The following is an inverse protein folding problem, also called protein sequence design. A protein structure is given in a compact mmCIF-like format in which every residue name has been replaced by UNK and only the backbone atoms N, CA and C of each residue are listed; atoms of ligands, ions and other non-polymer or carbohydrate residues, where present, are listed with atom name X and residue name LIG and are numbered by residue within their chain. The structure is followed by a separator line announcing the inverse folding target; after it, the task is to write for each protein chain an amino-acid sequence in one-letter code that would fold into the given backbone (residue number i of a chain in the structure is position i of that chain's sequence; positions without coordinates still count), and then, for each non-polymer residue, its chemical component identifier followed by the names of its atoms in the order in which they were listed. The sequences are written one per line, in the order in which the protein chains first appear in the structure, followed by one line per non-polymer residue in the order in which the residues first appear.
data_IF_461670201123
#
_entry.id   IF_461670201123
#
_cell.length_a   1.000
_cell.length_b   1.000
_cell.length_c   1.000
_cell.angle_alpha   90.00
_cell.angle_beta   90.00
_cell.angle_gamma   90.00
#
_symmetry.space_group_name_H-M   'P 1'
#
loop_
_entity.id
_entity.type
_entity.pdbx_description
1 polymer ?
#
# COMPACT_ATOMS: atom_id res chain seq x y z
N UNK A 1 25.83 64.24 -6.74
CA UNK A 1 24.57 66.01 -6.33
C UNK A 1 23.20 64.88 -6.54
N UNK A 2 22.66 64.90 -5.21
CA UNK A 2 20.96 64.62 -5.13
C UNK A 2 20.60 63.03 -5.36
N UNK A 3 20.29 62.25 -4.36
CA UNK A 3 18.78 62.11 -3.72
C UNK A 3 17.77 61.87 -4.33
N UNK A 4 17.04 60.81 -4.67
CA UNK A 4 16.02 60.28 -3.64
C UNK A 4 15.13 60.50 -4.24
N UNK A 5 14.21 59.16 -3.86
CA UNK A 5 12.90 58.64 -3.68
C UNK A 5 12.50 57.10 -4.28
N UNK A 6 12.64 56.29 -3.54
CA UNK A 6 11.45 56.18 -2.98
C UNK A 6 9.50 55.33 -3.60
N UNK A 7 9.01 54.19 -3.65
CA UNK A 7 8.13 54.00 -4.52
C UNK A 7 8.45 52.47 -4.02
N UNK A 8 7.52 52.27 -2.91
CA UNK A 8 6.61 50.82 -2.82
C UNK A 8 6.50 50.06 -3.00
N UNK A 9 6.07 48.87 -4.11
CA UNK A 9 5.34 47.92 -4.41
C UNK A 9 5.14 46.74 -3.74
N UNK A 10 4.35 46.79 -3.24
CA UNK A 10 3.53 45.90 -1.90
C UNK A 10 3.27 44.44 -2.50
N UNK A 11 4.02 43.50 -2.56
CA UNK A 11 3.53 42.35 -2.99
C UNK A 11 1.95 41.96 -2.31
N UNK A 12 0.88 41.84 -2.85
CA UNK A 12 -0.31 40.72 -2.19
C UNK A 12 -0.18 39.91 -1.99
N UNK A 13 0.30 39.35 -0.64
CA UNK A 13 0.22 37.68 0.00
C UNK A 13 -0.93 37.66 0.00
N UNK A 14 -1.81 36.88 -1.06
CA UNK A 14 -3.07 35.88 -0.77
C UNK A 14 -2.73 34.61 0.50
N UNK A 15 -3.27 35.32 1.75
CA UNK A 15 -3.08 33.79 2.86
C UNK A 15 -4.43 33.28 2.86
N UNK A 16 -4.08 32.10 2.67
CA UNK A 16 -5.36 31.08 2.78
C UNK A 16 -5.48 30.79 4.48
N UNK A 17 -7.09 30.74 4.93
CA UNK A 17 -6.76 30.78 5.96
C UNK A 17 -7.34 29.54 6.09
N UNK A 18 -6.91 29.27 7.08
CA UNK A 18 -7.62 27.76 8.07
C UNK A 18 -8.44 27.84 8.61
N UNK A 19 -9.16 26.37 8.12
CA UNK A 19 -10.65 26.41 9.32
C UNK A 19 -10.27 26.08 10.27
N UNK A 20 -10.34 27.04 11.59
CA UNK A 20 -10.40 26.60 13.03
C UNK A 20 -11.39 25.51 13.72
N UNK A 21 -11.03 24.39 13.70
CA UNK A 21 -11.75 23.07 14.31
C UNK A 21 -12.69 23.56 15.69
N UNK A 22 -13.83 24.16 15.97
CA UNK A 22 -14.05 24.92 16.88
C UNK A 22 -14.98 23.34 17.46
N UNK A 23 -14.02 22.59 18.83
CA UNK A 23 -14.81 21.76 19.83
C UNK A 23 -15.63 22.39 20.14
N UNK A 24 -17.29 22.51 19.58
CA UNK A 24 -18.32 22.75 20.68
C UNK A 24 -19.04 21.44 21.56
N UNK A 25 -19.48 22.12 22.50
CA UNK A 25 -19.22 21.06 23.66
C UNK A 25 -20.94 21.15 23.64
N UNK A 26 -21.65 20.17 23.63
CA UNK A 26 -22.61 19.65 24.59
C UNK A 26 -24.05 20.16 24.46
N UNK A 27 -25.30 19.65 23.50
CA UNK A 27 -26.29 19.05 23.75
C UNK A 27 -26.92 18.36 22.72
N UNK A 28 -27.61 17.27 23.36
CA UNK A 28 -29.21 16.85 23.34
C UNK A 28 -29.29 16.67 21.33
N UNK A 29 -29.38 15.72 20.57
CA UNK A 29 -30.50 15.14 20.59
C UNK A 29 -29.97 13.49 19.35
N UNK A 30 -30.22 12.27 19.69
CA UNK A 30 -30.06 11.27 18.48
C UNK A 30 -31.10 11.45 17.56
N UNK A 31 -30.39 11.73 16.06
CA UNK A 31 -31.50 11.53 14.98
C UNK A 31 -31.56 9.94 14.38
N UNK A 32 -32.09 9.48 15.03
CA UNK A 32 -32.59 8.01 14.40
C UNK A 32 -33.37 8.03 13.07
N UNK A 33 -32.75 8.12 12.16
CA UNK A 33 -33.67 7.73 10.63
C UNK A 33 -34.72 6.32 10.56
N UNK A 34 -35.82 7.05 10.98
CA UNK A 34 -37.24 6.17 10.50
C UNK A 34 -37.00 5.92 9.32
N UNK A 35 -37.01 4.40 8.76
CA UNK A 35 -37.68 3.95 7.40
C UNK A 35 -38.95 3.68 7.70
N UNK A 36 -39.70 4.45 6.91
CA UNK A 36 -41.16 4.26 7.16
C UNK A 36 -41.56 3.10 5.98
N UNK A 37 -41.90 2.31 6.04
CA UNK A 37 -42.71 0.95 5.29
C UNK A 37 -44.20 1.07 6.16
N UNK A 38 -45.06 1.47 5.08
CA UNK A 38 -46.42 1.37 5.60
C UNK A 38 -46.68 -0.11 4.58
N UNK A 39 -47.51 -0.93 5.54
CA UNK A 39 -48.09 -2.34 4.83
C UNK A 39 -49.20 -2.53 5.94
N UNK A 40 -50.02 -2.18 5.90
CA UNK A 40 -51.64 -2.60 6.51
C UNK A 40 -52.27 -4.00 5.80
N UNK A 41 -51.97 -4.76 6.81
CA UNK A 41 -53.36 -5.92 6.98
C UNK A 41 -53.41 -6.30 8.56
N UNK A 42 -54.82 -6.09 8.14
CA UNK A 42 -55.24 -6.01 9.38
C UNK A 42 -56.34 -7.75 9.68
N UNK A 43 -55.97 -8.10 10.62
CA UNK A 43 -56.96 -9.20 10.74
C UNK A 43 -56.40 -10.74 10.62
N UNK A 44 -56.16 -11.65 12.09
CA UNK A 44 -56.84 -12.51 12.26
C UNK A 44 -56.88 -13.38 13.35
N UNK A 45 -57.45 -13.77 14.18
CA UNK A 45 -57.66 -14.18 15.34
C UNK A 45 -56.64 -15.82 15.59
N UNK A 46 -56.14 -15.92 16.59
CA UNK A 46 -55.07 -16.98 17.19
C UNK A 46 -56.69 -18.21 17.36
N UNK A 47 -57.03 -18.48 16.77
CA UNK A 47 -57.51 -20.04 17.42
C UNK A 47 -56.91 -21.27 17.50
N UNK A 48 -56.75 -21.59 18.71
CA UNK A 48 -56.04 -22.71 19.30
C UNK A 48 -56.98 -24.00 18.60
N UNK A 49 -55.94 -24.63 17.51
CA UNK A 49 -56.70 -25.91 17.51
C UNK A 49 -55.51 -26.84 17.61
N UNK A 50 -55.92 -27.79 18.30
CA UNK A 50 -55.21 -29.20 18.84
C UNK A 50 -54.61 -29.61 18.05
N UNK A 51 -53.27 -30.47 18.18
CA UNK A 51 -51.88 -30.97 17.77
C UNK A 51 -52.80 -32.59 17.81
N UNK A 52 -52.82 -32.95 16.64
CA UNK A 52 -53.23 -34.65 16.53
C UNK A 52 -51.77 -35.34 15.85
N UNK A 53 -51.25 -35.72 16.59
CA UNK A 53 -49.97 -37.19 15.79
C UNK A 53 -50.59 -38.04 15.73
N UNK A 54 -50.85 -38.30 13.88
CA UNK A 54 -51.19 -39.39 13.35
C UNK A 54 -49.78 -39.34 12.60
N UNK A 55 -49.42 -40.79 12.82
CA UNK A 55 -48.05 -40.96 12.04
C UNK A 55 -48.77 -42.28 11.06
N UNK A 56 -47.98 -42.39 10.33
CA UNK A 56 -48.14 -43.31 9.25
C UNK A 56 -48.67 -42.95 7.92
N UNK A 57 -47.35 -43.31 6.73
CA UNK A 57 -47.11 -44.11 6.37
C UNK A 57 -46.31 -43.76 4.66
N UNK A 58 -45.23 -44.04 4.77
CA UNK A 58 -43.80 -43.83 3.73
C UNK A 58 -44.54 -44.18 2.54
N UNK A 59 -43.96 -43.15 1.51
CA UNK A 59 -43.64 -43.62 -0.51
C UNK A 59 -42.40 -42.55 -1.01
N UNK A 60 -41.54 -43.32 -1.05
CA UNK A 60 -40.72 -42.96 -1.61
C UNK A 60 -40.29 -42.13 -2.76
N UNK A 61 -40.26 -40.72 -2.70
CA UNK A 61 -40.04 -40.17 -3.56
C UNK A 61 -38.38 -40.01 -3.99
N UNK A 62 -37.92 -40.62 -5.69
CA UNK A 62 -36.46 -40.42 -5.88
C UNK A 62 -35.94 -39.76 -6.09
N UNK A 63 -34.78 -39.24 -5.49
CA UNK A 63 -33.96 -38.10 -4.96
C UNK A 63 -32.54 -38.47 -6.16
N UNK A 64 -33.13 -38.01 -7.63
CA UNK A 64 -32.20 -37.73 -8.36
C UNK A 64 -30.62 -36.57 -7.84
N UNK A 65 -29.92 -37.41 -7.21
CA UNK A 65 -28.31 -36.36 -7.01
C UNK A 65 -27.68 -36.89 -8.32
N UNK A 66 -28.07 -35.84 -8.98
CA UNK A 66 -26.43 -35.92 -10.12
C UNK A 66 -25.26 -35.38 -9.52
N UNK A 67 -24.58 -36.26 -9.39
CA UNK A 67 -23.52 -36.59 -9.16
C UNK A 67 -22.85 -35.87 -10.30
N UNK A 68 -22.42 -34.30 -10.48
CA UNK A 68 -21.46 -34.13 -11.71
C UNK A 68 -20.01 -33.94 -10.83
N UNK A 69 -19.39 -34.79 -11.23
CA UNK A 69 -17.79 -35.26 -10.82
C UNK A 69 -16.88 -34.25 -11.35
N UNK A 70 -16.80 -33.00 -11.26
CA UNK A 70 -16.14 -32.14 -11.77
C UNK A 70 -14.52 -32.57 -11.70
N UNK A 71 -13.96 -33.37 -12.56
CA UNK A 71 -12.60 -33.96 -12.24
C UNK A 71 -11.75 -32.27 -12.35
N UNK A 72 -11.02 -31.59 -10.98
CA UNK A 72 -10.43 -30.79 -10.90
C UNK A 72 -9.08 -30.97 -11.32
N UNK A 73 -8.69 -30.79 -13.23
CA UNK A 73 -6.83 -31.09 -13.28
C UNK A 73 -6.50 -30.47 -11.95
N UNK A 74 -5.44 -31.18 -11.49
CA UNK A 74 -4.70 -30.08 -10.37
C UNK A 74 -3.86 -29.21 -11.70
N UNK A 75 -4.34 -28.13 -10.93
CA UNK A 75 -3.75 -26.57 -11.44
C UNK A 75 -2.29 -26.29 -10.86
N UNK A 76 -1.57 -27.06 -11.38
CA UNK A 76 0.08 -26.52 -11.21
C UNK A 76 0.27 -25.15 -10.76
N UNK A 77 -0.49 -24.78 -9.61
CA UNK A 77 -0.26 -23.39 -8.97
C UNK A 77 1.11 -23.52 -8.99
N UNK A 78 2.03 -22.69 -9.99
CA UNK A 78 3.34 -22.54 -9.54
C UNK A 78 3.35 -21.33 -8.74
N UNK A 79 3.95 -21.11 -7.77
CA UNK A 79 3.67 -20.49 -6.66
C UNK A 79 4.65 -19.69 -6.97
N UNK A 80 4.23 -18.02 -7.62
CA UNK A 80 4.98 -17.07 -7.66
C UNK A 80 4.99 -16.39 -6.46
N UNK A 81 6.88 -16.73 -6.11
CA UNK A 81 7.69 -16.32 -4.90
C UNK A 81 8.00 -14.91 -5.01
N UNK A 82 7.96 -13.93 -3.78
CA UNK A 82 8.08 -12.71 -3.75
C UNK A 82 9.54 -12.78 -3.94
N UNK A 83 10.84 -12.44 -5.07
CA UNK A 83 11.56 -11.94 -4.78
C UNK A 83 11.97 -10.70 -3.97
N UNK A 84 12.60 -11.28 -3.19
CA UNK A 84 13.68 -9.69 -1.96
C UNK A 84 15.29 -10.10 -1.96
N UNK A 85 15.29 -9.61 -2.79
CA UNK A 85 17.23 -9.66 -2.95
C UNK A 85 17.50 -8.83 -1.32
N UNK A 86 18.98 -9.63 -0.72
CA UNK A 86 19.42 -9.20 0.14
C UNK A 86 20.07 -8.11 -0.70
N UNK A 87 20.61 -6.60 -0.01
CA UNK A 87 21.63 -5.50 -0.46
C UNK A 87 22.61 -5.65 0.22
N UNK A 88 23.58 -6.04 -0.38
CA UNK A 88 25.09 -6.08 -0.22
C UNK A 88 26.08 -4.70 0.23
N UNK A 89 25.23 -3.88 -0.64
CA UNK A 89 26.01 -2.32 -0.63
C UNK A 89 24.67 -1.36 -0.79
N UNK A 90 24.71 -0.05 0.10
CA UNK A 90 25.63 0.38 0.73
C UNK A 90 25.29 -0.46 2.10
N UNK A 91 26.31 -0.26 3.11
CA UNK A 91 26.41 -0.97 4.25
C UNK A 91 26.05 0.34 5.12
N UNK A 92 25.82 -0.35 6.94
CA UNK A 92 26.16 0.31 8.04
C UNK A 92 27.39 1.20 7.90
N UNK A 93 27.16 2.40 8.32
CA UNK A 93 28.46 3.87 7.97
C UNK A 93 29.29 3.59 6.68
N UNK A 94 28.60 3.69 5.84
CA UNK A 94 29.11 4.03 4.34
C UNK A 94 28.83 5.22 4.48
N UNK A 95 29.35 6.16 3.43
CA UNK A 95 29.35 7.51 3.45
C UNK A 95 29.37 7.53 1.75
N UNK A 96 28.18 8.79 1.31
CA UNK A 96 28.36 8.93 -0.18
C UNK A 96 28.16 10.51 -0.35
N UNK A 97 29.35 11.07 -1.25
CA UNK A 97 28.95 12.00 -1.58
C UNK A 97 28.13 12.43 -2.74
N UNK A 98 27.07 13.26 -2.73
CA UNK A 98 26.30 14.44 -3.78
C UNK A 98 27.61 14.13 -4.86
N UNK A 99 26.44 13.65 -6.37
CA UNK A 99 27.40 13.80 -7.52
C UNK A 99 28.47 12.81 -7.86
N UNK A 100 29.00 12.28 -6.45
CA UNK A 100 29.62 10.66 -6.97
C UNK A 100 28.56 9.77 -7.71
N UNK A 101 29.23 8.79 -8.30
CA UNK A 101 28.96 7.28 -8.42
C UNK A 101 29.14 5.97 -7.49
N UNK A 102 27.93 6.21 -7.26
CA UNK A 102 27.95 4.58 -6.53
C UNK A 102 27.25 3.36 -7.13
N UNK A 103 27.90 1.99 -6.45
CA UNK A 103 27.71 1.04 -7.30
C UNK A 103 26.80 0.15 -6.25
N UNK A 104 25.75 0.00 -6.35
CA UNK A 104 24.80 -0.32 -5.08
C UNK A 104 24.64 -1.54 -6.00
N UNK A 105 24.35 -2.72 -4.60
CA UNK A 105 25.16 -4.53 -4.89
C UNK A 105 23.75 -5.40 -4.01
N UNK A 106 23.75 -6.22 -4.66
CA UNK A 106 22.22 -7.24 -4.07
C UNK A 106 22.71 -8.53 -4.12
N UNK A 107 22.18 -9.30 -3.65
CA UNK A 107 22.65 -10.69 -4.02
C UNK A 107 21.55 -11.66 -4.97
N UNK A 108 21.48 -12.26 -5.87
CA UNK A 108 20.40 -12.93 -6.67
C UNK A 108 20.36 -14.48 -6.86
N UNK A 109 21.46 -15.20 -5.82
CA UNK A 109 21.30 -16.32 -5.25
C UNK A 109 19.97 -17.25 -5.08
N UNK A 110 19.31 -16.23 -4.32
CA UNK A 110 17.88 -17.25 -3.82
C UNK A 110 16.54 -15.96 -4.79
N UNK A 111 16.76 -15.96 -5.57
CA UNK A 111 15.85 -16.08 -6.92
C UNK A 111 15.14 -16.89 -7.21
N UNK A 112 13.44 -17.31 -7.01
CA UNK A 112 12.67 -18.44 -7.47
C UNK A 112 13.20 -18.71 -8.94
N UNK A 113 12.53 -19.46 -9.56
CA UNK A 113 12.37 -19.92 -11.11
C UNK A 113 11.73 -19.69 -11.91
N UNK A 114 10.75 -18.95 -11.44
CA UNK A 114 9.73 -17.57 -12.11
C UNK A 114 9.70 -16.39 -11.15
N UNK A 115 10.46 -15.50 -12.00
CA UNK A 115 10.49 -14.17 -11.51
C UNK A 115 8.89 -13.43 -12.06
N UNK A 116 8.16 -12.46 -10.96
CA UNK A 116 6.50 -12.24 -11.83
C UNK A 116 7.02 -10.65 -12.09
N UNK A 117 8.01 -9.92 -11.61
CA UNK A 117 8.45 -8.68 -12.08
C UNK A 117 10.02 -8.63 -12.40
N UNK A 118 10.95 -8.47 -13.23
CA UNK A 118 12.22 -8.89 -12.97
C UNK A 118 12.81 -7.35 -13.68
N UNK A 119 11.99 -6.72 -13.93
CA UNK A 119 12.50 -4.91 -13.94
C UNK A 119 12.57 -4.26 -12.76
N UNK A 120 13.85 -4.07 -11.88
CA UNK A 120 13.80 -3.33 -11.01
C UNK A 120 14.14 -2.06 -11.59
N UNK A 121 13.82 -1.45 -9.95
CA UNK A 121 14.08 0.03 -9.27
C UNK A 121 14.15 0.15 -8.78
N UNK A 122 15.44 1.29 -7.93
CA UNK A 122 15.64 1.95 -6.88
C UNK A 122 15.64 3.12 -7.00
N UNK A 123 15.19 3.07 -5.27
CA UNK A 123 14.70 4.98 -4.82
C UNK A 123 15.36 4.60 -3.60
N UNK A 124 15.50 6.17 -2.98
CA UNK A 124 16.05 6.73 -1.77
C UNK A 124 15.24 7.10 -0.68
N UNK A 125 15.23 6.41 0.12
CA UNK A 125 14.44 6.53 1.17
C UNK A 125 15.28 7.68 2.38
N UNK A 126 14.71 8.01 3.52
CA UNK A 126 15.06 8.84 4.56
C UNK A 126 13.89 7.99 5.88
N UNK A 127 14.83 7.85 6.85
CA UNK A 127 14.18 7.43 8.03
C UNK A 127 13.39 6.37 7.52
N UNK A 128 12.04 6.10 8.32
CA UNK A 128 10.77 5.64 7.70
C UNK A 128 10.07 5.82 6.53
N UNK A 129 10.61 7.22 5.33
CA UNK A 129 10.05 7.55 4.20
C UNK A 129 10.47 6.86 3.28
N UNK A 130 10.43 6.51 2.00
CA UNK A 130 10.26 6.11 0.37
C UNK A 130 10.39 7.50 -0.01
N UNK A 131 11.58 7.96 -0.39
CA UNK A 131 11.32 9.85 -0.79
C UNK A 131 10.57 9.40 -2.60
N UNK A 132 10.47 10.66 -2.83
CA UNK A 132 9.60 9.96 -4.51
C UNK A 132 11.11 10.16 -5.61
N UNK A 133 12.72 10.15 -5.10
CA UNK A 133 13.49 9.89 -5.64
C UNK A 133 14.13 8.58 -6.31
N UNK A 134 14.17 8.40 -7.62
CA UNK A 134 14.37 7.34 -8.73
C UNK A 134 15.60 7.30 -8.83
N UNK A 135 16.75 6.45 -8.29
CA UNK A 135 18.00 6.59 -8.22
C UNK A 135 18.31 5.70 -9.73
N UNK A 136 17.60 5.01 -9.81
CA UNK A 136 17.67 3.47 -11.09
C UNK A 136 16.43 3.03 -11.52
N UNK A 137 16.51 2.68 -12.63
CA UNK A 137 15.03 2.43 -13.11
C UNK A 137 15.10 1.36 -14.41
N UNK A 138 14.33 0.20 -14.85
CA UNK A 138 14.14 0.19 -16.19
C UNK A 138 15.75 -1.18 -16.12
N UNK A 139 16.17 -1.78 -15.27
CA UNK A 139 17.07 -2.57 -15.20
C UNK A 139 16.78 -3.92 -15.04
N UNK A 140 17.55 -5.34 -15.56
CA UNK A 140 17.40 -6.55 -14.96
C UNK A 140 17.41 -6.86 -13.40
N UNK A 141 16.37 -6.95 -12.75
CA UNK A 141 16.94 -7.05 -11.26
C UNK A 141 17.97 -8.54 -10.94
N UNK A 142 17.93 -8.94 -11.90
CA UNK A 142 19.14 -10.36 -11.79
C UNK A 142 20.45 -9.74 -11.95
N UNK A 143 20.19 -8.69 -12.33
CA UNK A 143 22.17 -8.01 -12.21
C UNK A 143 23.05 -8.11 -11.35
N UNK A 144 21.94 -8.21 -10.56
CA UNK A 144 22.74 -8.16 -8.70
C UNK A 144 23.48 -6.89 -8.17
N UNK A 145 23.18 -6.12 -9.29
CA UNK A 145 23.77 -4.37 -9.09
C UNK A 145 23.49 -3.59 -10.36
N UNK A 146 23.15 -2.17 -9.88
CA UNK A 146 23.19 -0.81 -10.78
C UNK A 146 24.27 0.33 -10.22
N UNK A 147 24.49 0.94 -10.92
CA UNK A 147 25.81 2.15 -10.95
C UNK A 147 24.16 3.42 -10.60
N UNK A 148 24.34 4.57 -9.56
CA UNK A 148 23.87 5.65 -9.52
C UNK A 148 24.62 6.86 -9.44
N UNK A 149 24.18 8.08 -9.91
CA UNK A 149 24.55 9.52 -9.29
C UNK A 149 23.73 9.69 -7.98
N UNK A 150 25.12 9.98 -6.94
CA UNK A 150 24.29 10.37 -5.83
C UNK A 150 23.65 12.11 -6.10
N UNK A 151 22.11 11.51 -5.65
CA UNK A 151 21.19 13.03 -6.56
C UNK A 151 21.68 13.89 -5.29
N UNK A 152 21.42 15.31 -5.22
CA UNK A 152 21.77 16.38 -4.25
C UNK A 152 20.14 16.16 -3.46
N UNK A 153 20.64 16.02 -2.03
CA UNK A 153 19.94 16.02 -0.99
C UNK A 153 20.30 16.44 0.32
N UNK A 154 19.89 17.17 1.35
CA UNK A 154 20.62 17.23 2.37
C UNK A 154 21.29 16.52 3.13
N UNK A 155 21.89 17.11 4.09
CA UNK A 155 23.17 16.00 4.67
C UNK A 155 22.30 15.10 6.02
N UNK A 156 22.88 13.99 6.07
CA UNK A 156 22.39 12.68 7.33
C UNK A 156 23.02 11.84 7.12
N UNK A 157 22.54 10.55 8.10
CA UNK A 157 22.87 9.80 8.78
C UNK A 157 21.73 8.90 8.87
N UNK A 158 20.44 8.83 8.17
CA UNK A 158 19.49 8.37 7.86
C UNK A 158 18.94 7.57 6.83
N UNK A 159 19.98 7.65 6.02
CA UNK A 159 19.26 7.15 4.44
C UNK A 159 19.61 5.77 4.31
N UNK A 160 18.26 5.84 3.48
CA UNK A 160 18.53 4.00 2.90
C UNK A 160 18.15 3.84 1.27
N UNK A 161 18.75 2.98 0.38
CA UNK A 161 18.00 2.15 -0.59
C UNK A 161 17.30 1.23 -0.86
N UNK A 162 16.10 1.23 -0.94
CA UNK A 162 15.69 0.48 -1.39
C UNK A 162 15.23 0.14 -2.91
N UNK A 163 15.29 -1.08 -2.93
CA UNK A 163 15.78 -1.92 -4.30
C UNK A 163 14.11 -2.68 -4.58
N UNK A 164 13.45 -2.60 -5.43
CA UNK A 164 12.27 -2.95 -5.70
C UNK A 164 12.29 -4.03 -7.07
N UNK A 165 11.61 -5.13 -7.09
CA UNK A 165 10.82 -6.61 -7.68
C UNK A 165 9.71 -6.31 -7.93
N UNK A 166 8.85 -7.54 -7.26
CA UNK A 166 8.22 -7.66 -6.94
C UNK A 166 7.56 -7.07 -5.75
N UNK A 167 8.41 -7.16 -4.60
CA UNK A 167 8.93 -6.42 -3.29
C UNK A 167 9.70 -5.35 -3.35
N UNK A 168 9.51 -4.61 -2.35
CA UNK A 168 10.97 -3.53 -1.96
C UNK A 168 12.16 -4.59 -0.90
N UNK A 169 13.22 -4.72 -0.91
CA UNK A 169 14.40 -4.37 0.30
C UNK A 169 15.41 -3.81 0.44
N UNK A 170 15.25 -3.49 1.90
CA UNK A 170 15.82 -1.95 2.46
C UNK A 170 17.41 -2.21 2.66
N UNK A 171 17.96 -1.38 2.42
CA UNK A 171 19.41 -2.01 3.02
C UNK A 171 19.95 -1.16 5.13
N UNK A 172 20.86 -1.63 5.55
CA UNK A 172 21.02 -0.57 6.57
C UNK A 172 21.31 0.74 5.89
N UNK A 173 20.83 1.21 7.37
CA UNK A 173 21.34 3.16 7.34
C UNK A 173 22.67 3.91 6.28
N UNK A 174 22.71 4.46 6.37
CA UNK A 174 24.01 5.58 5.81
C UNK A 174 23.92 6.41 5.64
N UNK A 175 25.16 7.36 5.43
CA UNK A 175 25.26 8.84 5.47
C UNK A 175 25.23 9.34 4.16
N UNK A 176 24.49 10.13 3.51
CA UNK A 176 24.67 11.31 2.56
C UNK A 176 25.32 12.49 2.84
N UNK A 177 26.27 12.76 2.52
CA UNK A 177 26.94 14.23 2.60
C UNK A 177 26.85 15.37 1.20
N UNK A 178 27.54 16.56 1.50
CA UNK A 178 28.23 17.41 0.80
C UNK A 178 26.87 18.35 -0.16
N UNK A 179 25.79 18.37 0.29
CA UNK A 179 24.68 19.28 -0.23
C UNK A 179 25.07 20.94 -0.16
#
# INVERSE_FOLDING_TARGET
MMAAARGDVLATIFMYKEPVLECASDHHRNAQYQLTTTTELSNLSPLYSTMKFTSITTLASLFLVAVSSAVALPVHHEVRDVFVPPILYPRAGTVWKVGEKHRITWTTSNHPAKITNQVGRIMLRKGDFTTPLILANDFDILLGQATITVPWVEDGDDYQVVVFGDSGNFSPAFTITGA
#
